data_IF_862472011140
#
_entry.id   IF_862472011140
#
_cell.length_a   1.000
_cell.length_b   1.000
_cell.length_c   1.000
_cell.angle_alpha   90.00
_cell.angle_beta   90.00
_cell.angle_gamma   90.00
#
_symmetry.space_group_name_H-M   'P 1'
#
loop_
_entity.id
_entity.type
_entity.pdbx_description
1 polymer ?
#
# COMPACT_ATOMS: atom_id res chain seq x y z
N UNK A 1 -13.70 -8.99 25.40
CA UNK A 1 -12.90 -9.25 23.69
C UNK A 1 -13.54 -8.56 22.80
N UNK A 2 -12.63 -8.05 22.01
CA UNK A 2 -13.20 -6.84 20.93
C UNK A 2 -12.28 -7.32 19.45
N UNK A 3 -13.00 -7.10 18.63
CA UNK A 3 -12.52 -7.59 16.89
C UNK A 3 -12.40 -6.16 15.81
N UNK A 4 -11.58 -6.09 15.82
CA UNK A 4 -11.21 -4.59 14.63
C UNK A 4 -10.82 -5.63 13.11
N UNK A 5 -11.86 -5.19 12.13
CA UNK A 5 -11.22 -5.18 11.08
C UNK A 5 -10.55 -4.13 10.24
N UNK A 6 -9.37 -3.67 9.61
CA UNK A 6 -8.95 -3.17 9.54
C UNK A 6 -8.56 -2.75 7.92
N UNK A 7 -9.37 -4.10 7.50
CA UNK A 7 -9.40 -4.02 5.80
C UNK A 7 -10.80 -4.21 5.16
N UNK A 8 -11.01 -3.46 4.58
CA UNK A 8 -12.02 -3.72 3.57
C UNK A 8 -12.15 -4.36 2.07
N UNK A 9 -10.68 -5.28 2.11
CA UNK A 9 -10.67 -6.07 0.92
C UNK A 9 -10.95 -7.69 1.23
N UNK A 10 -11.89 -8.13 0.42
CA UNK A 10 -12.51 -9.36 0.78
C UNK A 10 -10.96 -10.08 0.94
N UNK A 11 -9.70 -10.50 0.37
CA UNK A 11 -8.85 -11.48 0.38
C UNK A 11 -7.52 -10.75 1.00
N UNK A 12 -7.74 -9.99 1.99
CA UNK A 12 -6.61 -9.28 2.07
C UNK A 12 -6.78 -9.05 3.58
N UNK A 13 -6.28 -10.06 4.52
CA UNK A 13 -7.19 -9.88 5.54
C UNK A 13 -6.18 -8.70 6.59
N UNK A 14 -6.63 -8.08 7.84
CA UNK A 14 -6.10 -6.98 8.73
C UNK A 14 -7.13 -7.02 9.69
N UNK A 15 -6.95 -8.08 10.82
CA UNK A 15 -7.95 -7.84 11.44
C UNK A 15 -7.47 -7.81 12.74
N UNK A 16 -7.57 -6.82 14.17
CA UNK A 16 -6.90 -7.39 15.39
C UNK A 16 -7.88 -7.53 16.66
N UNK A 17 -7.42 -8.88 17.19
CA UNK A 17 -8.30 -8.89 18.42
C UNK A 17 -7.79 -8.25 19.63
N UNK A 18 -8.42 -7.54 20.52
CA UNK A 18 -8.18 -6.97 21.75
C UNK A 18 -8.78 -8.34 23.01
N UNK A 19 -8.17 -9.01 23.18
CA UNK A 19 -7.81 -9.94 24.29
C UNK A 19 -7.72 -9.76 25.87
N UNK A 20 -8.41 -9.51 27.10
CA UNK A 20 -7.66 -9.18 28.24
C UNK A 20 -6.34 -7.99 27.89
N UNK A 21 -5.20 -8.19 28.40
CA UNK A 21 -4.40 -6.96 28.18
C UNK A 21 -3.02 -7.29 26.77
N UNK A 22 -3.88 -8.21 26.18
CA UNK A 22 -3.13 -8.74 25.15
C UNK A 22 -3.58 -7.69 23.66
N UNK A 23 -3.15 -7.33 22.74
CA UNK A 23 -3.45 -6.36 21.74
C UNK A 23 -2.86 -7.15 20.26
N UNK A 24 -3.61 -8.45 19.49
CA UNK A 24 -2.87 -9.59 18.61
C UNK A 24 -3.88 -9.50 17.12
N UNK A 25 -3.08 -8.89 16.26
CA UNK A 25 -3.25 -8.32 14.77
C UNK A 25 -2.94 -10.09 13.95
N UNK A 26 -3.83 -9.79 13.27
CA UNK A 26 -4.01 -11.19 12.36
C UNK A 26 -3.74 -10.59 11.21
N UNK A 27 -2.38 -11.34 10.40
CA UNK A 27 -2.06 -10.60 9.03
C UNK A 27 -1.99 -8.94 8.62
N UNK A 28 -0.99 -8.45 7.70
CA UNK A 28 -1.06 -7.45 7.25
C UNK A 28 -0.57 -7.60 5.55
N UNK A 29 -1.97 -7.85 4.95
CA UNK A 29 -2.04 -7.39 3.49
C UNK A 29 -1.97 -5.96 3.18
N UNK A 30 -1.40 -5.92 2.17
CA UNK A 30 -1.12 -4.88 0.91
C UNK A 30 -2.13 -4.13 0.41
N UNK A 31 -3.14 -3.30 0.18
CA UNK A 31 -4.18 -3.84 -0.94
C UNK A 31 -3.14 -2.82 -1.91
N UNK A 32 -3.32 -3.58 -3.50
CA UNK A 32 -2.47 -3.16 -4.26
C UNK A 32 -3.47 -2.42 -5.78
N UNK A 33 -4.98 -2.54 -5.65
CA UNK A 33 -5.42 -1.79 -6.20
C UNK A 33 -5.85 -0.64 -6.57
N UNK A 34 -5.17 0.37 -5.82
CA UNK A 34 -5.00 1.80 -5.92
C UNK A 34 -3.65 1.73 -7.29
N UNK A 35 -3.04 0.89 -7.53
CA UNK A 35 -2.01 1.15 -8.85
C UNK A 35 -2.44 1.24 -9.88
N UNK A 36 -3.78 0.08 -10.22
CA UNK A 36 -4.69 0.82 -11.29
C UNK A 36 -5.30 1.51 -11.47
N UNK A 37 -5.29 3.28 -10.65
CA UNK A 37 -5.15 4.70 -11.25
C UNK A 37 -4.55 5.34 -11.90
N UNK A 38 -2.98 4.42 -11.79
CA UNK A 38 -1.96 5.00 -12.51
C UNK A 38 -1.50 4.60 -13.64
N UNK A 39 -0.87 5.66 -14.77
CA UNK A 39 -0.17 4.81 -15.82
C UNK A 39 1.04 3.62 -15.27
N UNK A 40 0.82 2.91 -16.47
CA UNK A 40 1.87 1.35 -16.20
C UNK A 40 3.20 2.30 -16.18
N UNK A 41 4.47 1.47 -15.65
CA UNK A 41 5.73 2.07 -15.43
C UNK A 41 6.27 0.83 -16.69
N UNK A 42 6.59 1.39 -17.99
CA UNK A 42 7.25 0.81 -18.62
C UNK A 42 8.79 0.29 -18.74
N UNK A 43 9.45 -0.57 -18.82
CA UNK A 43 10.78 -0.34 -18.40
C UNK A 43 11.61 -0.13 -19.58
N UNK A 44 10.71 0.52 -20.51
CA UNK A 44 11.46 0.40 -21.87
C UNK A 44 10.73 1.96 -22.35
N UNK A 45 11.11 2.94 -22.83
CA UNK A 45 9.94 4.34 -23.38
C UNK A 45 8.87 3.63 -24.21
N UNK A 46 7.86 4.34 -23.95
CA UNK A 46 6.62 4.10 -25.02
C UNK A 46 5.77 4.75 -25.85
N UNK A 47 6.18 5.46 -26.54
CA UNK A 47 5.57 6.64 -27.50
C UNK A 47 4.18 7.27 -27.23
N UNK A 48 4.26 5.47 -27.14
CA UNK A 48 2.30 5.76 -27.18
C UNK A 48 1.48 6.33 -25.33
N UNK A 49 2.42 5.87 -24.51
CA UNK A 49 2.61 6.33 -22.97
C UNK A 49 2.99 8.11 -22.86
N UNK A 50 3.93 8.42 -23.67
CA UNK A 50 4.85 9.66 -23.34
C UNK A 50 3.68 10.75 -24.16
N UNK A 51 3.11 10.27 -25.41
CA UNK A 51 2.24 11.11 -26.17
C UNK A 51 1.08 11.20 -25.66
N UNK A 52 0.65 10.54 -24.40
CA UNK A 52 -1.22 10.89 -23.89
C UNK A 52 -1.59 12.44 -23.80
N UNK A 53 -2.54 12.64 -24.21
CA UNK A 53 -2.95 14.03 -24.04
C UNK A 53 -3.21 14.20 -22.08
N UNK A 54 -2.78 15.29 -22.20
CA UNK A 54 -3.40 15.58 -20.57
C UNK A 54 -4.31 16.09 -20.25
N UNK A 55 -5.09 15.67 -18.82
CA UNK A 55 -6.39 16.16 -18.31
C UNK A 55 -6.78 17.45 -18.17
N UNK A 56 -7.44 18.11 -18.08
CA UNK A 56 -7.88 19.45 -18.05
C UNK A 56 -9.97 19.35 -17.49
N UNK A 57 -9.94 20.37 -16.54
CA UNK A 57 -11.56 20.11 -16.45
C UNK A 57 -11.76 20.62 -16.92
N UNK A 58 -13.42 20.57 -17.45
CA UNK A 58 -13.92 20.93 -18.73
C UNK A 58 -14.67 22.35 -18.44
N UNK A 59 -14.70 23.26 -18.01
CA UNK A 59 -14.59 24.79 -17.37
C UNK A 59 -12.99 25.34 -17.53
N UNK A 60 -12.02 24.54 -17.49
CA UNK A 60 -10.66 25.13 -17.48
C UNK A 60 -10.59 25.43 -16.26
N UNK A 61 -10.81 25.65 -15.13
CA UNK A 61 -10.83 26.09 -13.86
C UNK A 61 -9.73 25.10 -13.02
N UNK A 62 -9.27 23.80 -13.56
CA UNK A 62 -8.01 23.13 -12.61
C UNK A 62 -7.22 22.57 -14.13
N UNK A 63 -6.10 22.85 -13.70
CA UNK A 63 -5.18 22.03 -15.26
C UNK A 63 -4.53 21.60 -14.32
N UNK A 64 -4.68 20.11 -14.84
CA UNK A 64 -3.63 18.85 -14.07
C UNK A 64 -2.77 18.28 -15.20
N UNK A 65 -2.85 18.59 -16.59
CA UNK A 65 -2.04 18.45 -17.47
C UNK A 65 -0.71 17.48 -17.52
N UNK A 66 0.27 18.04 -16.36
CA UNK A 66 0.94 17.42 -15.85
C UNK A 66 1.11 16.06 -15.42
N UNK A 67 0.11 16.25 -13.98
CA UNK A 67 -0.23 14.93 -13.07
C UNK A 67 -1.10 13.82 -13.93
N UNK A 68 -1.81 14.14 -14.45
CA UNK A 68 -2.92 13.51 -15.13
C UNK A 68 -3.04 13.35 -16.72
N UNK A 69 -3.12 12.27 -16.90
CA UNK A 69 -3.25 11.76 -18.55
C UNK A 69 -4.58 11.18 -18.80
N UNK A 70 -5.52 11.34 -19.93
CA UNK A 70 -6.12 10.41 -20.28
C UNK A 70 -6.02 9.24 -21.39
N UNK A 71 -6.62 8.13 -21.08
CA UNK A 71 -6.30 7.45 -22.25
C UNK A 71 -8.14 6.85 -22.56
N UNK A 72 -8.83 6.24 -23.26
CA UNK A 72 -9.96 6.19 -23.86
C UNK A 72 -10.71 6.35 -22.71
N UNK A 73 -11.12 7.45 -22.48
CA UNK A 73 -12.10 8.09 -21.74
C UNK A 73 -11.72 7.73 -20.27
N UNK A 74 -10.39 7.12 -19.77
CA UNK A 74 -10.13 7.22 -18.38
C UNK A 74 -9.66 8.27 -18.03
N UNK A 75 -9.22 8.15 -16.96
CA UNK A 75 -8.62 9.43 -16.74
C UNK A 75 -6.62 8.30 -15.43
N UNK A 76 -5.40 8.45 -15.60
CA UNK A 76 -4.79 7.84 -15.11
C UNK A 76 -4.04 9.16 -13.88
N UNK A 77 -3.32 9.18 -13.39
CA UNK A 77 -1.89 9.30 -12.48
C UNK A 77 -0.93 9.10 -12.99
N UNK A 78 0.06 10.18 -13.54
CA UNK A 78 1.09 10.22 -14.36
C UNK A 78 2.63 10.12 -13.37
N UNK A 79 2.39 9.58 -12.23
CA UNK A 79 3.32 9.55 -11.70
C UNK A 79 3.82 7.52 -10.63
N UNK A 80 4.55 7.95 -9.70
CA UNK A 80 4.72 6.38 -9.20
C UNK A 80 3.76 6.16 -8.40
N UNK A 81 3.40 5.00 -8.71
CA UNK A 81 2.39 4.15 -7.85
C UNK A 81 2.27 4.37 -6.08
N UNK A 82 1.12 4.26 -5.46
CA UNK A 82 0.80 4.37 -4.46
C UNK A 82 -0.21 3.13 -3.72
N UNK A 83 0.14 2.65 -2.61
CA UNK A 83 -0.29 1.91 -2.32
C UNK A 83 -1.62 1.94 -0.93
N UNK A 84 -2.51 1.24 -1.10
CA UNK A 84 -3.79 1.67 -0.05
C UNK A 84 -3.63 0.81 1.15
N UNK A 85 -3.16 1.40 2.41
CA UNK A 85 -2.94 0.84 3.65
C UNK A 85 -4.04 0.19 4.49
N UNK A 86 -3.62 -0.86 5.48
CA UNK A 86 -4.74 -0.78 6.05
C UNK A 86 -5.07 0.25 7.47
N UNK A 87 -6.44 0.21 7.02
CA UNK A 87 -7.37 1.58 8.26
C UNK A 87 -6.36 1.84 9.50
N UNK A 88 -5.94 2.92 9.70
CA UNK A 88 -4.86 3.77 10.65
C UNK A 88 -5.84 4.33 11.25
N UNK A 89 -7.10 4.88 11.32
CA UNK A 89 -7.85 5.78 12.25
C UNK A 89 -8.52 4.96 13.21
N UNK A 90 -9.13 4.04 12.69
CA UNK A 90 -9.75 2.81 13.79
C UNK A 90 -8.78 2.67 15.11
N UNK A 91 -7.55 2.31 14.77
CA UNK A 91 -6.59 1.84 15.82
C UNK A 91 -5.07 2.70 15.86
N UNK A 92 -4.55 2.77 17.08
CA UNK A 92 -3.07 2.91 17.29
C UNK A 92 -2.42 1.86 17.15
N UNK A 93 -1.67 1.60 16.11
CA UNK A 93 -0.55 0.38 15.67
C UNK A 93 0.81 0.46 17.16
N UNK A 94 0.56 1.33 17.84
CA UNK A 94 1.68 0.81 18.57
C UNK A 94 1.57 -0.17 19.77
N UNK A 95 -0.25 0.53 19.64
CA UNK A 95 -0.45 -0.86 20.80
C UNK A 95 -0.54 -2.13 20.87
N UNK A 96 -0.39 -2.59 19.73
CA UNK A 96 0.23 -4.07 19.26
C UNK A 96 0.95 -4.50 19.47
N UNK A 97 0.83 -5.95 20.23
CA UNK A 97 2.14 -6.65 21.31
C UNK A 97 2.08 -7.95 19.98
N UNK A 98 1.24 -8.47 19.41
CA UNK A 98 1.89 -9.62 18.31
C UNK A 98 0.86 -8.86 17.23
N UNK A 99 1.69 -9.43 16.14
CA UNK A 99 1.61 -9.94 14.80
C UNK A 99 1.62 -11.18 14.38
N UNK A 100 0.73 -11.74 14.25
CA UNK A 100 0.53 -13.09 13.14
C UNK A 100 0.31 -13.05 12.08
N UNK A 101 1.59 -13.98 11.05
CA UNK A 101 1.40 -13.65 9.37
C UNK A 101 0.71 -14.90 9.31
N UNK A 102 -0.27 -15.08 8.45
CA UNK A 102 -1.03 -16.51 8.21
C UNK A 102 -0.68 -17.02 6.52
N UNK A 103 -0.13 -16.27 5.76
CA UNK A 103 0.26 -16.58 4.22
C UNK A 103 1.24 -14.92 3.71
N UNK A 104 2.34 -15.31 2.97
CA UNK A 104 3.20 -14.87 2.67
C UNK A 104 2.82 -13.17 1.68
N UNK A 105 1.73 -13.27 1.69
CA UNK A 105 0.81 -12.36 0.70
C UNK A 105 0.14 -11.63 1.89
N UNK A 106 0.33 -11.87 3.07
CA UNK A 106 -0.61 -11.48 4.36
C UNK A 106 0.59 -10.76 5.36
N UNK A 107 1.77 -10.73 4.76
CA UNK A 107 2.95 -9.74 5.23
C UNK A 107 2.93 -8.45 4.01
N UNK A 108 2.86 -7.69 3.17
CA UNK A 108 2.97 -7.16 2.40
C UNK A 108 2.89 -5.64 3.10
N UNK A 109 2.24 -5.45 3.78
CA UNK A 109 2.09 -4.01 4.93
C UNK A 109 2.73 -3.91 5.94
N UNK A 110 3.66 -5.48 6.42
CA UNK A 110 4.93 -5.27 7.52
C UNK A 110 5.55 -4.12 7.34
N UNK A 111 6.51 -3.46 6.46
CA UNK A 111 7.45 -2.80 6.91
C UNK A 111 6.53 -1.27 6.63
N UNK A 112 5.41 -0.96 6.16
CA UNK A 112 4.55 0.65 6.72
C UNK A 112 4.18 0.61 8.34
N UNK A 113 4.22 -0.82 8.82
CA UNK A 113 3.82 -0.74 10.53
C UNK A 113 4.94 -0.66 11.04
N UNK A 114 5.77 -1.59 11.02
CA UNK A 114 7.04 -1.91 11.98
C UNK A 114 7.98 -0.47 11.66
N UNK A 115 7.95 0.18 10.40
CA UNK A 115 9.05 1.25 10.46
C UNK A 115 8.11 2.56 10.43
N UNK A 116 6.82 2.78 10.58
CA UNK A 116 5.74 4.45 10.55
C UNK A 116 4.86 4.08 11.68
N UNK A 117 4.63 3.15 12.74
CA UNK A 117 3.74 3.21 13.56
C UNK A 117 4.16 3.22 14.69
N UNK A 118 5.54 3.49 15.23
CA UNK A 118 5.57 3.30 16.74
C UNK A 118 5.60 1.42 17.11
N UNK A 119 5.31 0.73 16.56
CA UNK A 119 5.05 -0.67 16.74
C UNK A 119 6.41 -1.54 17.41
N UNK A 120 6.40 -2.37 18.28
CA UNK A 120 7.25 -2.38 19.20
C UNK A 120 7.37 -3.78 19.52
N UNK A 121 6.09 -4.25 19.38
CA UNK A 121 5.32 -5.66 19.63
C UNK A 121 6.40 -6.88 18.73
N UNK A 122 6.07 -8.07 18.76
CA UNK A 122 6.72 -9.38 17.98
C UNK A 122 5.67 -9.78 16.96
N UNK A 123 6.62 -10.29 16.02
CA UNK A 123 5.80 -10.80 14.45
C UNK A 123 6.61 -12.18 14.64
N UNK A 124 5.26 -12.90 14.21
CA UNK A 124 5.41 -14.33 14.06
C UNK A 124 4.87 -15.26 12.54
N UNK A 125 6.00 -15.62 11.79
CA UNK A 125 5.28 -16.54 10.88
C UNK A 125 5.93 -17.72 10.72
N UNK A 126 5.71 -18.34 10.00
CA UNK A 126 6.47 -19.62 9.49
C UNK A 126 7.69 -19.18 8.67
N UNK A 127 8.67 -19.94 8.58
CA UNK A 127 9.96 -20.11 7.50
C UNK A 127 9.26 -20.11 6.22
N UNK A 128 8.42 -21.03 5.69
CA UNK A 128 8.00 -20.47 4.01
C UNK A 128 7.50 -19.12 4.09
N UNK A 129 6.97 -18.80 4.89
CA UNK A 129 6.39 -17.56 4.94
C UNK A 129 6.89 -16.62 4.95
N UNK A 130 8.04 -16.96 5.69
CA UNK A 130 9.35 -15.62 5.96
C UNK A 130 9.76 -15.05 4.21
N UNK A 131 10.09 -16.69 3.75
CA UNK A 131 11.15 -16.34 2.42
C UNK A 131 10.37 -16.63 1.27
N UNK A 132 8.99 -16.24 1.04
CA UNK A 132 8.13 -16.50 0.27
C UNK A 132 8.07 -14.74 0.40
N UNK A 133 7.62 -14.45 1.27
CA UNK A 133 7.28 -13.20 1.39
C UNK A 133 8.70 -12.07 0.91
N UNK A 134 9.65 -12.75 1.93
CA UNK A 134 10.52 -11.65 1.82
C UNK A 134 11.52 -11.13 -0.23
N UNK A 135 10.87 -12.38 -0.91
CA UNK A 135 11.27 -12.19 -2.31
C UNK A 135 10.22 -11.56 -2.92
N UNK A 136 8.91 -11.27 -2.60
CA UNK A 136 7.89 -10.68 -3.03
C UNK A 136 7.51 -8.96 -2.96
N UNK A 137 8.62 -8.79 -1.39
CA UNK A 137 8.83 -7.28 -0.91
C UNK A 137 10.19 -7.07 -1.88
N UNK A 138 10.81 -7.82 -1.89
CA UNK A 138 12.16 -7.39 -2.88
C UNK A 138 11.94 -6.70 -4.14
N UNK A 139 11.25 -8.23 -4.69
CA UNK A 139 11.06 -7.47 -6.42
C UNK A 139 10.35 -6.30 -6.48
N UNK A 140 9.31 -6.31 -5.39
CA UNK A 140 8.47 -5.05 -5.46
C UNK A 140 9.58 -3.67 -5.56
N UNK A 141 10.29 -3.55 -4.76
CA UNK A 141 11.10 -2.42 -4.38
C UNK A 141 12.11 -2.44 -5.54
N UNK A 142 12.33 -3.57 -5.83
CA UNK A 142 13.13 -3.49 -7.19
C UNK A 142 12.47 -3.53 -8.80
N UNK A 143 11.45 -3.31 -8.48
CA UNK A 143 10.45 -2.90 -9.41
C UNK A 143 10.52 -2.02 -9.59
N UNK A 144 10.21 -1.26 -8.50
CA UNK A 144 9.73 0.26 -8.59
C UNK A 144 11.01 1.25 -8.84
N UNK A 145 12.15 0.80 -8.12
CA UNK A 145 13.61 1.18 -8.48
C UNK A 145 14.12 1.27 -9.89
N UNK A 146 13.69 0.56 -10.91
CA UNK A 146 14.27 0.22 -11.89
C UNK A 146 13.41 1.55 -12.94
N UNK A 147 11.91 1.50 -12.83
CA UNK A 147 11.42 2.73 -13.34
C UNK A 147 11.03 3.79 -12.36
N UNK A 148 11.91 4.91 -12.07
CA UNK A 148 11.79 5.87 -10.99
C UNK A 148 10.55 7.26 -12.08
N UNK A 149 9.72 7.23 -11.86
CA UNK A 149 9.06 8.56 -12.24
C UNK A 149 9.72 9.96 -11.08
N UNK A 150 10.06 10.68 -12.30
CA UNK A 150 10.91 12.27 -11.38
C UNK A 150 9.55 13.07 -10.70
N UNK A 151 8.51 12.77 -11.25
CA UNK A 151 7.33 13.55 -11.31
C UNK A 151 6.39 13.09 -10.14
N UNK A 152 6.22 13.53 -9.07
CA UNK A 152 5.26 13.35 -8.03
C UNK A 152 3.86 14.11 -8.04
N UNK A 153 2.93 13.32 -8.49
CA UNK A 153 1.64 14.04 -8.47
C UNK A 153 0.72 13.80 -7.04
N UNK A 154 0.59 15.39 -6.71
CA UNK A 154 0.08 15.56 -5.38
C UNK A 154 -1.20 16.36 -5.33
N UNK A 155 -1.45 17.79 -6.33
CA UNK A 155 -2.58 18.41 -6.53
C UNK A 155 -3.97 17.46 -6.83
N UNK A 156 -3.44 16.38 -7.36
CA UNK A 156 -5.16 15.47 -7.43
C UNK A 156 -5.39 15.28 -6.43
N UNK A 157 -4.87 14.76 -5.41
CA UNK A 157 -5.65 14.07 -4.55
C UNK A 157 -6.19 15.10 -3.39
N UNK A 158 -6.03 16.60 -3.54
CA UNK A 158 -6.71 17.52 -2.95
C UNK A 158 -8.80 17.43 -3.43
N UNK A 159 -9.27 17.12 -2.07
CA UNK A 159 -10.50 16.32 -1.83
C UNK A 159 -11.35 17.66 -2.87
N UNK A 160 -11.39 18.58 -3.00
CA UNK A 160 -12.21 19.44 -4.06
C UNK A 160 -11.62 19.01 -5.15
N UNK A 161 -10.85 19.60 -6.14
CA UNK A 161 -10.53 18.54 -6.85
C UNK A 161 -10.66 17.35 -7.34
N UNK A 162 -10.35 15.99 -6.13
CA UNK A 162 -10.98 14.60 -7.05
C UNK A 162 -11.93 14.81 -7.19
N UNK A 163 -12.95 15.22 -5.95
CA UNK A 163 -14.65 15.21 -6.37
C UNK A 163 -15.23 15.76 -8.23
N UNK A 164 -14.11 16.56 -8.54
CA UNK A 164 -14.23 16.84 -10.06
C UNK A 164 -13.49 15.66 -11.17
N UNK A 165 -12.82 15.16 -10.89
CA UNK A 165 -12.20 13.95 -11.42
C UNK A 165 -13.13 13.19 -11.92
N UNK A 166 -13.44 12.47 -13.16
CA UNK A 166 -13.91 11.10 -13.23
C UNK A 166 -13.90 9.85 -12.64
N UNK A 167 -15.07 8.51 -12.49
CA UNK A 167 -14.32 7.69 -11.90
C UNK A 167 -13.29 6.99 -12.66
N UNK A 168 -12.62 6.05 -12.50
CA UNK A 168 -12.62 5.55 -10.90
C UNK A 168 -11.78 6.20 -9.54
N UNK A 169 -10.88 7.35 -10.27
CA UNK A 169 -10.53 8.87 -9.06
C UNK A 169 -11.40 9.19 -8.06
N UNK A 170 -12.48 9.79 -9.09
CA UNK A 170 -13.42 10.49 -7.66
C UNK A 170 -14.17 9.68 -7.12
N UNK A 171 -13.87 8.27 -7.22
CA UNK A 171 -14.66 6.92 -6.03
C UNK A 171 -13.71 6.37 -5.20
N UNK A 172 -12.53 6.68 -5.56
CA UNK A 172 -10.98 5.89 -4.84
C UNK A 172 -11.35 6.50 -3.27
N UNK A 173 -11.27 5.65 -2.66
CA UNK A 173 -11.29 6.31 -0.77
C UNK A 173 -10.03 6.29 -0.02
N UNK A 174 -10.19 7.64 0.48
CA UNK A 174 -8.96 8.42 1.45
C UNK A 174 -7.51 8.05 0.82
N UNK A 175 -7.45 8.73 -0.62
CA UNK A 175 -6.28 8.92 -1.33
C UNK A 175 -4.97 9.22 -0.89
N UNK A 176 -5.49 10.35 0.60
CA UNK A 176 -4.28 10.91 1.10
C UNK A 176 -3.51 9.79 1.76
N UNK A 177 -4.06 8.72 2.20
CA UNK A 177 -3.75 7.73 3.12
C UNK A 177 -2.71 6.40 2.44
N UNK A 178 -2.65 7.15 0.82
CA UNK A 178 -2.01 6.25 -0.21
C UNK A 178 -0.88 6.14 0.10
N UNK A 179 0.39 5.37 0.22
CA UNK A 179 2.13 5.60 0.80
C UNK A 179 2.86 5.04 -0.60
N UNK A 180 3.90 5.80 -1.13
CA UNK A 180 4.63 5.03 -2.00
C UNK A 180 5.19 3.66 -1.57
N UNK A 181 5.35 3.22 -1.96
CA UNK A 181 6.52 1.69 -2.05
C UNK A 181 7.94 2.23 -1.02
N UNK A 182 8.30 0.86 -0.24
CA UNK A 182 8.62 1.18 0.52
C UNK A 182 10.18 0.80 0.16
N UNK A 183 11.32 1.39 0.83
CA UNK A 183 12.82 0.80 0.78
C UNK A 183 13.20 -0.04 1.07
N UNK A 184 14.55 -0.92 0.01
CA UNK A 184 14.73 -1.95 0.43
C UNK A 184 15.76 -2.20 1.68
N UNK A 185 15.57 -1.39 2.66
CA UNK A 185 16.43 -0.87 4.01
C UNK A 185 15.20 -1.25 4.96
N UNK A 186 13.88 -0.67 4.69
CA UNK A 186 12.66 -1.08 5.94
C UNK A 186 12.02 -2.71 5.10
N UNK A 187 12.01 -3.02 4.21
CA UNK A 187 11.95 -4.50 3.89
C UNK A 187 12.99 -5.04 5.16
N UNK A 188 14.65 -5.15 4.65
CA UNK A 188 15.22 -5.58 5.59
C UNK A 188 15.09 -5.67 7.43
N UNK A 189 14.67 -4.24 7.91
CA UNK A 189 14.86 -4.02 8.49
C UNK A 189 13.48 -4.67 9.60
N UNK A 190 12.10 -4.51 8.90
CA UNK A 190 11.15 -5.10 9.22
C UNK A 190 11.14 -7.00 9.24
N UNK A 191 11.76 -7.29 8.18
CA UNK A 191 12.12 -8.65 8.28
C UNK A 191 12.74 -9.54 9.34
N UNK A 192 13.62 -8.71 9.83
CA UNK A 192 14.57 -8.27 11.20
C UNK A 192 13.80 -9.01 12.46
N UNK A 193 12.74 -8.78 12.92
CA UNK A 193 11.88 -8.45 13.42
C UNK A 193 10.89 -9.94 13.65
N UNK A 194 11.01 -10.36 12.99
CA UNK A 194 9.82 -11.61 12.27
C UNK A 194 10.59 -12.74 13.02
N UNK A 195 9.79 -13.45 14.22
CA UNK A 195 10.44 -14.66 15.07
C UNK A 195 9.73 -15.96 14.59
N UNK A 196 10.48 -16.63 13.59
CA UNK A 196 10.15 -18.03 13.15
C UNK A 196 9.41 -19.12 14.26
N UNK A 197 8.30 -19.58 13.64
CA UNK A 197 7.75 -20.34 14.63
C UNK A 197 7.22 -21.59 13.67
N UNK A 198 7.51 -22.69 14.21
CA UNK A 198 7.13 -24.04 13.50
C UNK A 198 5.53 -24.44 13.77
N UNK A 199 5.60 -25.21 13.18
CA UNK A 199 3.39 -26.10 13.69
C UNK A 199 4.06 -26.92 14.73
N UNK A 200 2.68 -26.14 15.76
CA UNK A 200 3.10 -27.07 17.50
C UNK A 200 3.86 -26.49 18.00
N UNK A 201 4.54 -25.64 18.02
CA UNK A 201 5.80 -24.97 18.14
C UNK A 201 4.88 -24.26 19.74
N UNK A 202 5.30 -24.00 20.95
CA UNK A 202 4.89 -23.45 22.19
C UNK A 202 5.59 -22.34 21.87
N UNK A 203 4.95 -20.95 22.22
CA UNK A 203 5.63 -19.51 22.41
C UNK A 203 4.85 -19.10 23.26
#
# INVERSE_FOLDING_TARGET
MKLYCLSGHPTLPCNVLKFKSTTIMLDCGLDTTSVLNFLPLPLVHSPRLSKLPGWVSKDGTVNLEKELKECAGRVFVDSQPEFCLPERELLDLSTIDVILISNYHCMMALPYITEHTGFTGTVYATEPTLQIGRLLMEELVNFMERVPKAQSATCWKNKEIQRMLPGPLKDAVDVWTWKRCYSMQEVNSALSKVQLVGYSQKV
#
